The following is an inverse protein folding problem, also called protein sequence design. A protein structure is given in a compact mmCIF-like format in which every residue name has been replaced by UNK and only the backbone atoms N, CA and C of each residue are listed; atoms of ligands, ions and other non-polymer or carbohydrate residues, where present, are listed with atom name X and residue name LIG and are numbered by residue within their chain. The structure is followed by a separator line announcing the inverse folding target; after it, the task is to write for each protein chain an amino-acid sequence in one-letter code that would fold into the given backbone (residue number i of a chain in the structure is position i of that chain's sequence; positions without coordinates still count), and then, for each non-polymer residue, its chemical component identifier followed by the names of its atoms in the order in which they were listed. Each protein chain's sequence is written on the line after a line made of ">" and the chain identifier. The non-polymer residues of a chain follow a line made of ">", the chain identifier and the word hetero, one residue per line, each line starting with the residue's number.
data_IF_423795919858
#
_entry.id   IF_423795919858
#
_cell.length_a   1.000
_cell.length_b   1.000
_cell.length_c   1.000
_cell.angle_alpha   90.00
_cell.angle_beta   90.00
_cell.angle_gamma   90.00
#
_symmetry.space_group_name_H-M   'P 1'
#
loop_
_entity.id
_entity.type
_entity.pdbx_description
1 polymer ?
#
# COMPACT_ATOMS: atom_id res chain seq x y z
N UNK A 1 -21.01 -11.17 -30.46
CA UNK A 1 -19.70 -12.10 -30.54
C UNK A 1 -18.59 -12.83 -29.94
N UNK A 2 -19.50 -13.84 -29.12
CA UNK A 2 -18.57 -14.53 -27.49
C UNK A 2 -17.35 -14.58 -28.59
N UNK A 3 -15.95 -15.06 -27.53
CA UNK A 3 -14.56 -15.39 -28.24
C UNK A 3 -14.48 -17.24 -29.09
N UNK A 4 -15.77 -17.43 -29.22
CA UNK A 4 -16.18 -18.99 -29.42
C UNK A 4 -16.24 -18.61 -30.97
N UNK A 5 -16.64 -17.40 -32.00
CA UNK A 5 -16.60 -17.46 -33.07
C UNK A 5 -15.88 -16.69 -33.88
N UNK A 6 -14.37 -17.07 -33.43
CA UNK A 6 -13.35 -16.48 -34.00
C UNK A 6 -12.67 -17.68 -34.51
N UNK A 7 -12.39 -17.17 -35.76
CA UNK A 7 -11.31 -18.54 -36.32
C UNK A 7 -9.92 -18.31 -35.38
N UNK A 8 -9.61 -19.85 -35.04
CA UNK A 8 -8.39 -20.27 -34.35
C UNK A 8 -7.12 -19.76 -34.31
N UNK A 9 -6.79 -19.08 -35.60
CA UNK A 9 -5.54 -18.12 -35.81
C UNK A 9 -5.62 -17.11 -35.30
N UNK A 10 -6.76 -16.48 -35.72
CA UNK A 10 -7.18 -14.84 -35.48
C UNK A 10 -7.15 -14.84 -34.03
N UNK A 11 -7.62 -15.83 -32.83
CA UNK A 11 -7.67 -16.03 -31.46
C UNK A 11 -6.45 -15.99 -30.45
N UNK A 12 -5.66 -17.36 -31.57
CA UNK A 12 -4.01 -17.09 -31.32
C UNK A 12 -3.28 -15.57 -31.57
N UNK A 13 -3.22 -15.14 -32.24
CA UNK A 13 -2.64 -13.51 -32.68
C UNK A 13 -3.22 -12.63 -31.46
N UNK A 14 -4.83 -12.54 -31.29
CA UNK A 14 -5.25 -11.44 -30.64
C UNK A 14 -4.75 -12.13 -28.80
N UNK A 15 -4.23 -13.27 -28.58
CA UNK A 15 -3.76 -13.36 -27.56
C UNK A 15 -2.61 -12.82 -27.44
N UNK A 16 -1.17 -13.30 -28.18
CA UNK A 16 -0.38 -12.73 -28.46
C UNK A 16 -0.01 -11.17 -28.26
N UNK A 17 -1.08 -10.89 -28.75
CA UNK A 17 -0.76 -8.75 -28.83
C UNK A 17 -1.77 -8.26 -27.27
N UNK A 18 -2.03 -9.02 -26.72
CA UNK A 18 -2.88 -8.96 -25.32
C UNK A 18 -1.69 -9.46 -24.57
N UNK A 19 -1.33 -9.95 -24.18
CA UNK A 19 0.38 -10.69 -23.84
C UNK A 19 1.25 -9.67 -23.78
N UNK A 20 1.60 -9.29 -25.35
CA UNK A 20 2.65 -8.13 -25.43
C UNK A 20 2.29 -6.88 -24.86
N UNK A 21 1.19 -6.36 -25.51
CA UNK A 21 0.58 -5.03 -24.14
C UNK A 21 0.60 -5.36 -22.76
N UNK A 22 0.03 -6.04 -22.19
CA UNK A 22 0.31 -6.37 -20.94
C UNK A 22 2.16 -6.70 -20.52
N UNK A 23 2.68 -6.91 -20.55
CA UNK A 23 4.30 -6.86 -20.81
C UNK A 23 4.44 -5.49 -21.14
N UNK A 24 4.27 -4.66 -21.93
CA UNK A 24 4.44 -3.40 -22.56
C UNK A 24 3.40 -1.83 -21.09
N UNK A 25 2.66 -2.33 -21.38
CA UNK A 25 1.92 -1.72 -19.66
C UNK A 25 2.68 -1.92 -18.60
N UNK A 26 3.22 -3.06 -18.38
CA UNK A 26 4.02 -3.33 -16.87
C UNK A 26 5.19 -2.10 -17.14
N UNK A 27 5.70 -2.79 -18.14
CA UNK A 27 7.33 -2.02 -18.06
C UNK A 27 7.12 -0.49 -17.86
N UNK A 28 6.34 0.44 -18.74
CA UNK A 28 5.84 1.23 -18.82
C UNK A 28 4.93 1.67 -17.43
N UNK A 29 4.27 1.15 -16.51
CA UNK A 29 3.65 1.22 -15.22
C UNK A 29 5.13 1.64 -13.95
N UNK A 30 6.22 0.59 -14.58
CA UNK A 30 7.38 0.56 -13.47
C UNK A 30 8.17 1.79 -13.80
N UNK A 31 8.44 1.86 -15.14
CA UNK A 31 8.74 3.50 -15.43
C UNK A 31 8.33 4.44 -15.17
N UNK A 32 7.23 4.98 -15.03
CA UNK A 32 5.96 5.80 -15.12
C UNK A 32 6.44 6.03 -12.81
N UNK A 33 6.14 4.80 -12.47
CA UNK A 33 6.13 4.87 -10.79
C UNK A 33 7.48 5.47 -10.22
N UNK A 34 8.77 4.63 -11.18
CA UNK A 34 9.85 5.26 -10.91
C UNK A 34 10.29 6.60 -10.78
N UNK A 35 10.11 7.20 -11.87
CA UNK A 35 9.55 8.55 -12.17
C UNK A 35 9.27 9.15 -10.75
N UNK A 36 7.80 9.02 -10.72
CA UNK A 36 6.87 9.53 -9.43
C UNK A 36 6.95 9.41 -8.32
N UNK A 37 7.97 7.87 -7.58
CA UNK A 37 8.09 7.95 -6.45
C UNK A 37 8.99 7.89 -6.00
N UNK A 38 10.42 7.65 -6.97
CA UNK A 38 11.95 7.25 -6.62
C UNK A 38 12.32 7.92 -7.16
N UNK A 39 12.02 9.45 -7.84
CA UNK A 39 12.78 11.13 -8.90
C UNK A 39 13.90 10.39 -9.66
N UNK A 40 14.10 9.16 -10.37
CA UNK A 40 14.34 8.67 -10.98
C UNK A 40 13.95 9.01 -12.75
N UNK A 41 15.36 9.80 -13.25
CA UNK A 41 15.39 10.52 -14.67
C UNK A 41 16.24 9.45 -15.43
N UNK A 42 15.51 9.55 -16.60
CA UNK A 42 16.04 8.51 -17.57
C UNK A 42 16.62 9.50 -19.23
N UNK A 43 17.39 9.24 -19.42
CA UNK A 43 18.05 9.82 -21.00
C UNK A 43 16.97 10.26 -21.99
N UNK A 44 16.16 8.60 -21.99
CA UNK A 44 15.48 8.64 -23.42
C UNK A 44 14.00 9.12 -23.03
N UNK A 45 12.82 8.93 -23.79
CA UNK A 45 11.58 9.18 -24.01
C UNK A 45 10.86 7.65 -23.43
N UNK A 46 10.02 7.88 -22.27
CA UNK A 46 9.41 6.55 -22.03
C UNK A 46 8.64 5.86 -23.49
N UNK A 47 8.26 6.43 -24.35
CA UNK A 47 7.78 5.63 -26.04
C UNK A 47 9.20 5.04 -27.01
N UNK A 48 10.61 5.68 -26.34
CA UNK A 48 11.67 5.26 -26.96
C UNK A 48 11.80 4.00 -26.40
N UNK A 49 12.17 4.34 -25.33
CA UNK A 49 12.38 3.22 -24.19
C UNK A 49 11.90 2.17 -24.35
N UNK A 50 10.28 1.96 -24.51
CA UNK A 50 9.58 0.61 -25.02
C UNK A 50 9.50 0.20 -25.98
N UNK A 51 9.28 1.40 -27.15
CA UNK A 51 9.40 0.74 -28.37
C UNK A 51 10.79 -0.03 -29.12
N UNK A 52 12.09 0.68 -28.54
CA UNK A 52 13.41 0.14 -28.55
C UNK A 52 12.88 -1.42 -27.77
N UNK A 53 12.75 -1.02 -26.88
CA UNK A 53 12.79 -2.56 -25.97
C UNK A 53 11.60 -3.93 -26.46
N UNK A 54 10.38 -3.55 -27.59
CA UNK A 54 9.27 -4.61 -27.68
C UNK A 54 9.77 -4.66 -29.42
N UNK A 55 10.30 -3.46 -30.09
CA UNK A 55 10.26 -3.65 -31.52
C UNK A 55 8.52 -3.83 -32.39
N UNK A 56 7.97 -2.98 -31.52
CA UNK A 56 6.30 -2.46 -32.00
C UNK A 56 6.43 -1.03 -32.98
N UNK A 57 5.27 -1.09 -33.14
CA UNK A 57 4.72 0.13 -33.84
C UNK A 57 4.18 1.33 -32.69
N UNK A 58 4.62 2.64 -33.05
CA UNK A 58 4.46 3.51 -31.51
C UNK A 58 3.09 3.77 -31.07
N UNK A 59 1.45 3.28 -31.84
CA UNK A 59 0.55 3.14 -31.24
C UNK A 59 0.11 2.11 -29.72
N UNK A 60 0.60 0.84 -29.94
CA UNK A 60 1.06 -0.05 -28.21
C UNK A 60 1.55 0.67 -27.43
N UNK A 61 2.80 1.13 -27.51
CA UNK A 61 3.67 1.83 -26.59
C UNK A 61 3.00 2.75 -26.09
N UNK A 62 2.39 3.63 -26.38
CA UNK A 62 1.90 5.03 -26.31
C UNK A 62 0.59 5.04 -25.25
N UNK A 63 -0.02 3.55 -25.98
CA UNK A 63 -1.34 3.20 -25.59
C UNK A 63 -1.10 2.83 -24.09
N UNK A 64 -0.11 1.94 -24.11
CA UNK A 64 0.52 1.91 -22.75
C UNK A 64 0.83 2.55 -21.61
N UNK A 65 1.76 3.78 -22.21
CA UNK A 65 2.25 4.60 -21.36
C UNK A 65 1.10 5.60 -21.07
N UNK A 66 0.17 5.63 -21.76
CA UNK A 66 -0.99 6.41 -21.49
C UNK A 66 -1.77 5.78 -19.97
N UNK A 67 -2.10 4.93 -20.13
CA UNK A 67 -2.94 3.84 -19.19
C UNK A 67 -1.88 3.82 -17.87
N UNK A 68 -0.83 3.43 -18.13
CA UNK A 68 0.16 3.31 -16.91
C UNK A 68 0.30 4.54 -16.01
N UNK A 69 0.87 5.65 -16.33
CA UNK A 69 0.23 6.96 -16.12
C UNK A 69 -0.83 7.46 -15.52
N UNK A 70 -1.92 6.88 -16.40
CA UNK A 70 -3.27 7.08 -15.33
C UNK A 70 -3.39 6.27 -14.38
N UNK A 71 -2.82 5.14 -14.18
CA UNK A 71 -2.63 4.18 -12.93
C UNK A 71 -1.75 4.56 -11.83
N UNK A 72 -0.85 4.76 -12.01
CA UNK A 72 0.08 5.47 -11.29
C UNK A 72 -0.46 6.81 -10.21
N UNK A 73 -1.46 7.63 -11.61
CA UNK A 73 -2.16 9.07 -11.11
C UNK A 73 -3.02 8.26 -10.28
N UNK A 74 -3.50 7.23 -10.11
CA UNK A 74 -5.22 6.40 -9.48
C UNK A 74 -4.60 6.62 -8.31
N UNK A 75 -3.37 5.91 -7.96
CA UNK A 75 -2.64 5.15 -7.17
C UNK A 75 -1.84 6.44 -6.04
N UNK A 76 -2.05 7.48 -6.72
CA UNK A 76 -1.31 8.60 -6.05
C UNK A 76 -2.65 9.08 -4.77
N UNK A 77 -3.72 9.34 -5.41
CA UNK A 77 -4.60 10.05 -4.97
C UNK A 77 -4.98 9.07 -4.00
N UNK A 78 -5.05 7.29 -4.40
CA UNK A 78 -5.23 6.17 -3.02
C UNK A 78 -4.48 6.50 -2.07
N UNK A 79 -3.35 7.07 -2.25
CA UNK A 79 -2.46 6.53 -1.29
C UNK A 79 -2.78 8.36 -0.69
N UNK A 80 -2.84 9.33 -0.99
CA UNK A 80 -3.57 10.62 -0.47
C UNK A 80 -4.76 10.46 0.54
N UNK A 81 -5.66 9.54 0.15
CA UNK A 81 -6.73 9.52 0.79
C UNK A 81 -6.71 8.50 2.12
N UNK A 82 -5.90 7.24 1.93
CA UNK A 82 -5.43 6.18 3.10
C UNK A 82 -4.63 6.99 4.11
N UNK A 83 -3.90 7.88 3.63
CA UNK A 83 -2.77 8.72 4.50
C UNK A 83 -3.24 9.81 5.57
N UNK A 84 -4.93 10.26 4.72
CA UNK A 84 -5.70 10.96 5.01
C UNK A 84 -6.70 10.32 6.23
N UNK A 85 -7.00 9.03 5.95
CA UNK A 85 -7.71 8.04 7.20
C UNK A 85 -7.18 7.92 8.24
N UNK A 86 -5.70 7.64 7.74
CA UNK A 86 -4.53 7.47 8.82
C UNK A 86 -4.63 8.58 10.21
N UNK A 87 -4.43 9.57 9.18
CA UNK A 87 -4.08 11.37 9.96
C UNK A 87 -5.34 11.26 11.21
N UNK A 88 -6.70 11.08 10.80
CA UNK A 88 -8.07 11.21 11.36
C UNK A 88 -8.14 10.34 12.33
N UNK A 89 -7.77 8.91 11.84
CA UNK A 89 -7.73 7.89 12.93
C UNK A 89 -6.52 8.16 14.25
N UNK A 90 -5.47 8.66 14.03
CA UNK A 90 -4.21 9.04 14.80
C UNK A 90 -5.06 10.31 15.90
N UNK A 91 -5.78 11.30 15.24
CA UNK A 91 -6.16 12.17 16.04
C UNK A 91 -7.51 11.86 17.04
N UNK A 92 -7.88 11.10 16.37
CA UNK A 92 -9.12 10.42 17.15
C UNK A 92 -8.33 9.82 18.85
N UNK A 93 -7.18 8.78 18.15
CA UNK A 93 -6.48 7.88 19.22
C UNK A 93 -5.96 8.54 20.44
N UNK A 94 -5.29 10.04 19.57
CA UNK A 94 -4.62 10.99 20.84
C UNK A 94 -5.57 11.45 21.92
N UNK A 95 -6.89 11.96 21.17
CA UNK A 95 -8.14 12.52 21.66
C UNK A 95 -8.59 11.85 23.04
N UNK A 96 -8.82 10.07 22.98
CA UNK A 96 -8.61 8.98 23.77
C UNK A 96 -7.86 8.84 24.22
N UNK A 97 -6.83 8.60 24.29
CA UNK A 97 -5.43 8.59 25.17
C UNK A 97 -5.27 9.82 26.23
N UNK A 98 -5.17 11.01 25.86
CA UNK A 98 -5.42 12.38 26.49
C UNK A 98 -7.01 11.98 27.61
N UNK A 99 -7.91 11.61 27.08
CA UNK A 99 -9.12 11.45 28.11
C UNK A 99 -9.15 10.52 29.13
N UNK A 100 -8.42 9.20 29.02
CA UNK A 100 -7.99 8.15 29.89
C UNK A 100 -6.43 8.67 30.94
N UNK A 101 -5.70 9.38 30.11
CA UNK A 101 -4.72 9.51 30.72
C UNK A 101 -4.76 11.08 31.99
N UNK A 102 -6.04 12.02 31.79
CA UNK A 102 -6.83 12.46 32.48
C UNK A 102 -7.29 11.83 33.84
N UNK A 103 -8.21 10.94 33.27
CA UNK A 103 -8.53 10.23 34.59
C UNK A 103 -7.65 9.09 35.34
N UNK A 104 -6.82 8.45 34.53
CA UNK A 104 -5.53 8.13 35.47
C UNK A 104 -4.97 9.02 36.55
N UNK A 105 -4.83 10.26 35.58
CA UNK A 105 -4.25 11.26 36.88
C UNK A 105 -4.79 11.37 37.96
N UNK A 106 -6.87 11.54 38.07
CA UNK A 106 -7.60 11.74 39.09
C UNK A 106 -7.51 10.40 40.20
N UNK A 107 -7.70 9.19 39.52
CA UNK A 107 -7.37 8.15 40.40
C UNK A 107 -6.62 7.65 41.34
N UNK A 108 -5.07 7.96 40.33
CA UNK A 108 -3.55 8.14 40.96
C UNK A 108 -3.62 9.11 42.23
N UNK A 109 -4.15 10.31 42.16
CA UNK A 109 -4.07 11.45 43.14
C UNK A 109 -5.19 11.16 44.15
N UNK A 110 -6.27 10.36 43.98
CA UNK A 110 -7.17 9.73 44.92
C UNK A 110 -6.35 8.45 45.64
N UNK A 111 -6.02 7.87 44.94
CA UNK A 111 -4.91 6.79 46.15
C UNK A 111 -4.17 7.52 46.76
N UNK A 112 -3.61 8.45 46.63
CA UNK A 112 -2.50 9.13 47.18
C UNK A 112 -3.20 9.25 48.42
N UNK A 113 -4.12 10.42 48.27
CA UNK A 113 -4.71 10.65 49.25
C UNK A 113 -5.46 9.95 50.68
N UNK A 114 -5.89 8.02 49.84
CA UNK A 114 -5.81 7.13 50.82
C UNK A 114 -4.61 6.94 51.86
N UNK A 115 -3.35 7.28 50.75
CA UNK A 115 -2.04 6.56 51.71
C UNK A 115 -1.53 7.79 52.43
N UNK A 116 -2.20 8.59 52.51
CA UNK A 116 -1.84 9.91 52.90
C UNK A 116 -2.45 9.91 54.67
N UNK A 117 -3.76 9.23 54.54
CA UNK A 117 -4.56 8.92 55.16
C UNK A 117 -4.31 7.79 56.25
N UNK A 118 -4.35 6.84 55.70
CA UNK A 118 -3.27 5.64 56.39
C UNK A 118 -2.24 6.02 57.21
N UNK A 119 -1.27 6.71 56.45
CA UNK A 119 0.02 7.12 57.61
C UNK A 119 -0.56 8.25 58.69
N UNK A 120 -1.45 9.07 58.88
CA UNK A 120 -2.11 9.61 59.93
C UNK A 120 -3.44 8.47 60.74
N UNK A 121 -3.48 7.52 60.87
CA UNK A 121 -3.97 6.61 61.14
C UNK A 121 -5.33 6.92 61.43
N UNK A 122 -5.86 7.19 60.10
CA UNK A 122 -7.41 8.04 60.22
C UNK A 122 -7.77 6.70 58.94
N UNK A 123 -7.68 5.75 58.96
CA UNK A 123 -7.98 5.06 57.76
C UNK A 123 -9.17 3.77 58.37
N UNK A 124 -10.07 3.44 57.49
CA UNK A 124 -11.05 3.42 57.86
C UNK A 124 -11.21 1.89 57.11
N UNK A 125 -12.04 0.77 57.33
CA UNK A 125 -12.47 -0.64 56.61
C UNK A 125 -13.12 -0.28 55.10
N UNK A 126 -13.98 0.89 55.15
CA UNK A 126 -14.69 1.28 54.13
C UNK A 126 -13.58 2.04 52.93
N UNK A 127 -12.59 2.46 53.20
CA UNK A 127 -11.24 3.60 52.62
C UNK A 127 -10.72 1.77 51.73
N UNK A 128 -10.59 1.01 52.88
CA UNK A 128 -9.78 -0.61 52.44
C UNK A 128 -10.50 -0.97 51.48
N UNK A 129 -11.90 -0.89 51.57
CA UNK A 129 -12.90 -2.27 50.66
C UNK A 129 -12.51 -1.45 49.45
N UNK A 130 -13.29 -0.04 49.23
CA UNK A 130 -12.94 1.31 48.06
C UNK A 130 -11.83 1.11 47.69
N UNK A 131 -10.50 1.30 47.99
CA UNK A 131 -9.58 1.09 47.54
C UNK A 131 -9.11 -0.52 46.57
N UNK A 132 -9.56 -1.92 47.38
CA UNK A 132 -9.30 -2.67 46.66
C UNK A 132 -10.07 -2.82 45.93
N UNK A 133 -11.56 -2.73 46.14
CA UNK A 133 -12.78 -3.22 45.34
C UNK A 133 -12.77 -2.18 43.85
N UNK A 134 -12.65 -0.92 43.99
CA UNK A 134 -12.60 0.15 43.30
C UNK A 134 -11.43 0.54 42.49
N UNK A 135 -10.85 1.37 43.66
CA UNK A 135 -9.63 2.40 42.78
C UNK A 135 -8.62 1.38 42.59
N UNK A 136 -7.89 0.65 42.36
CA UNK A 136 -7.05 0.00 42.41
C UNK A 136 -7.32 -1.33 41.01
N UNK A 137 -8.50 -1.51 40.72
CA UNK A 137 -9.17 -2.14 39.62
C UNK A 137 -8.98 -1.11 38.36
N UNK A 138 -9.77 -0.16 38.91
CA UNK A 138 -9.74 1.16 37.59
C UNK A 138 -8.68 1.70 37.42
N UNK A 139 -7.71 1.49 38.45
CA UNK A 139 -6.32 2.35 37.85
C UNK A 139 -5.54 1.33 36.69
N UNK A 140 -5.65 0.01 36.96
CA UNK A 140 -4.91 -1.57 36.52
C UNK A 140 -5.62 -0.82 34.95
N UNK A 141 -7.26 -1.53 35.23
CA UNK A 141 -7.89 -1.19 33.87
C UNK A 141 -7.45 0.00 32.82
N UNK A 142 -7.09 1.54 33.86
CA UNK A 142 -6.94 2.70 32.76
C UNK A 142 -5.80 2.56 32.15
N UNK A 143 -4.55 2.27 32.93
CA UNK A 143 -3.45 1.80 32.67
C UNK A 143 -3.09 1.04 31.33
N UNK A 144 -3.94 -0.57 31.29
CA UNK A 144 -4.01 -1.41 30.50
C UNK A 144 -4.60 -0.47 28.75
N UNK A 145 -5.74 0.18 29.09
CA UNK A 145 -6.13 0.68 28.13
C UNK A 145 -5.74 1.93 27.35
N UNK A 146 -4.59 2.53 28.04
CA UNK A 146 -3.37 2.92 27.56
C UNK A 146 -2.62 2.99 26.87
N UNK A 147 -2.02 1.80 27.69
CA UNK A 147 -0.92 1.10 26.56
C UNK A 147 -1.29 0.27 25.51
N UNK A 148 -2.35 -0.03 25.42
CA UNK A 148 -3.30 -0.59 24.05
C UNK A 148 -3.19 0.39 23.19
N UNK A 149 -3.71 1.71 23.50
CA UNK A 149 -4.19 2.69 22.39
C UNK A 149 -2.71 3.21 22.03
N UNK A 150 -1.96 3.46 22.74
CA UNK A 150 -0.78 3.62 22.60
C UNK A 150 0.32 2.70 21.60
N UNK A 151 -0.11 1.41 21.94
CA UNK A 151 0.58 0.30 20.52
C UNK A 151 -0.27 0.66 19.43
N UNK A 152 -1.68 0.59 19.34
CA UNK A 152 -2.49 1.45 18.55
C UNK A 152 -2.19 2.21 17.37
N UNK A 153 -1.96 3.53 17.99
CA UNK A 153 -1.17 4.87 17.81
C UNK A 153 -0.21 4.60 17.01
N UNK A 154 0.73 3.80 17.50
CA UNK A 154 2.34 3.34 16.91
C UNK A 154 2.03 3.03 15.53
N UNK A 155 1.40 1.70 15.88
CA UNK A 155 1.22 0.87 14.46
C UNK A 155 0.45 1.89 13.30
N UNK A 156 -0.49 2.97 13.67
CA UNK A 156 -0.99 3.62 12.59
C UNK A 156 0.19 4.53 11.97
N UNK A 157 1.11 4.96 12.81
CA UNK A 157 2.61 6.05 12.52
C UNK A 157 3.16 5.08 11.77
N UNK A 158 3.38 3.83 11.99
CA UNK A 158 4.65 3.07 11.30
C UNK A 158 3.58 2.91 9.38
N UNK A 159 2.41 2.81 9.37
CA UNK A 159 1.58 2.54 8.11
C UNK A 159 1.36 4.07 7.95
N UNK A 160 2.43 5.30 8.21
CA UNK A 160 2.51 6.54 7.39
C UNK A 160 3.66 6.47 7.22
N UNK A 161 4.26 6.00 7.74
CA UNK A 161 6.28 6.02 7.32
C UNK A 161 6.21 4.91 6.35
N UNK A 162 5.73 4.39 5.81
CA UNK A 162 6.10 3.20 4.65
C UNK A 162 6.04 3.96 3.68
N UNK A 163 7.04 3.86 2.45
CA UNK A 163 7.07 3.87 1.77
C UNK A 163 5.57 3.17 0.36
N UNK A 164 5.19 3.47 -0.43
CA UNK A 164 4.57 3.03 -1.77
C UNK A 164 5.05 1.87 -2.02
N UNK A 165 5.00 0.25 -1.95
CA UNK A 165 5.38 -0.34 -2.32
C UNK A 165 4.89 -0.77 -4.06
N UNK A 166 6.09 -1.13 -4.90
CA UNK A 166 5.83 -0.87 -6.84
C UNK A 166 4.89 -2.40 -6.72
N UNK A 167 3.69 -1.78 -6.50
CA UNK A 167 3.12 -2.99 -7.24
C UNK A 167 2.84 -2.88 -8.74
N UNK A 168 3.28 -4.19 -9.22
CA UNK A 168 3.27 -4.91 -10.79
C UNK A 168 2.24 -5.19 -10.96
N UNK A 169 1.31 -4.89 -11.97
CA UNK A 169 0.22 -4.95 -12.34
C UNK A 169 0.03 -6.57 -12.81
N UNK A 170 -0.78 -7.45 -12.95
CA UNK A 170 -1.04 -8.61 -13.26
C UNK A 170 0.08 -9.52 -12.37
N UNK A 171 0.42 -9.50 -11.15
CA UNK A 171 1.19 -10.47 -10.47
C UNK A 171 2.78 -10.77 -11.07
N UNK A 172 3.48 -11.93 -10.26
CA UNK A 172 4.63 -12.22 -10.99
C UNK A 172 4.63 -13.47 -11.97
N UNK A 173 3.59 -13.94 -11.93
CA UNK A 173 2.98 -14.98 -12.85
C UNK A 173 3.58 -14.51 -14.44
N UNK A 174 2.93 -12.64 -14.81
CA UNK A 174 3.19 -12.34 -16.21
C UNK A 174 4.22 -12.11 -16.36
N UNK A 175 5.65 -11.94 -15.48
CA UNK A 175 6.92 -12.09 -15.18
C UNK A 175 7.74 -13.19 -15.74
N UNK A 176 7.00 -14.46 -16.44
CA UNK A 176 7.76 -15.17 -16.92
C UNK A 176 8.31 -14.83 -18.51
N UNK A 177 9.89 -14.15 -18.20
CA UNK A 177 10.66 -13.49 -18.79
C UNK A 177 11.22 -14.73 -19.89
N UNK A 178 10.58 -15.64 -20.31
CA UNK A 178 10.76 -17.35 -20.90
C UNK A 178 11.04 -17.30 -22.48
N UNK A 179 10.70 -16.54 -23.22
CA UNK A 179 10.19 -16.18 -24.53
C UNK A 179 9.96 -15.06 -25.52
N UNK A 180 10.34 -14.18 -24.96
CA UNK A 180 10.51 -12.91 -25.77
C UNK A 180 11.72 -12.71 -26.92
N UNK A 181 12.58 -13.35 -26.68
CA UNK A 181 13.59 -14.10 -27.97
C UNK A 181 13.17 -14.98 -28.80
N UNK A 182 12.53 -16.15 -28.42
CA UNK A 182 11.45 -17.30 -29.19
C UNK A 182 10.65 -16.32 -29.74
N UNK A 183 10.06 -15.67 -29.61
CA UNK A 183 8.43 -14.84 -30.08
C UNK A 183 9.52 -13.43 -30.87
N UNK A 184 10.14 -13.06 -30.60
CA UNK A 184 10.80 -11.98 -31.50
C UNK A 184 11.54 -13.29 -33.11
N UNK A 185 12.13 -14.06 -32.84
CA UNK A 185 12.95 -14.98 -33.68
C UNK A 185 11.89 -15.51 -34.40
N UNK A 186 10.89 -15.88 -34.01
CA UNK A 186 9.46 -16.62 -34.68
C UNK A 186 8.66 -15.09 -35.56
N UNK A 187 8.87 -14.38 -35.18
CA UNK A 187 7.68 -12.78 -35.45
C UNK A 187 9.00 -12.88 -36.75
N UNK A 188 10.42 -12.49 -37.08
CA UNK A 188 11.57 -11.90 -37.60
C UNK A 188 12.06 -13.16 -39.08
N UNK A 189 11.42 -14.53 -38.27
CA UNK A 189 11.21 -15.63 -39.39
C UNK A 189 9.86 -15.57 -40.75
N UNK A 190 8.90 -15.51 -40.18
CA UNK A 190 7.92 -15.13 -40.50
C UNK A 190 7.47 -13.63 -41.33
N UNK A 191 8.57 -12.45 -41.08
CA UNK A 191 8.66 -11.71 -41.82
C UNK A 191 9.39 -10.86 -43.03
N UNK A 192 10.03 -12.49 -43.16
CA UNK A 192 10.91 -12.59 -44.18
C UNK A 192 10.31 -12.78 -45.63
N UNK A 193 9.81 -12.55 -47.05
CA UNK A 193 9.08 -12.66 -47.59
C UNK A 193 10.28 -13.70 -48.21
N UNK A 194 9.46 -14.62 -48.76
CA UNK A 194 10.65 -16.27 -49.25
C UNK A 194 10.82 -15.12 -50.44
N UNK A 195 12.06 -14.80 -51.29
CA UNK A 195 12.61 -15.20 -52.29
C UNK A 195 13.47 -13.53 -52.72
N UNK A 196 13.78 -13.05 -51.69
CA UNK A 196 14.67 -11.91 -52.25
C UNK A 196 16.11 -12.25 -50.91
N UNK A 197 16.89 -12.94 -51.92
CA UNK A 197 18.07 -12.96 -51.70
C UNK A 197 18.98 -11.96 -52.88
#
# INVERSE_FOLDING_TARGET
>A
MYYKDLESEAESIIKKDLELYNCMLHKAFKICFDRAYKDVTYSETDQRMIKSFYGTSDYFPLSAINEAKALVKSLKCREKEDRDLIKTRLKKIDKKIKKNEKQLKKALKEKEKQINRSKKNKYTEEDYLYEVKVLDPNIKRLKSIIRNLKFRRNRNEFKLKRKMPSVCFGGKKNLKNGDLETYRFKRARRMLIPGRR
#
